data_IF_937456630656
#
_entry.id   IF_937456630656
#
_cell.length_a   1.000
_cell.length_b   1.000
_cell.length_c   1.000
_cell.angle_alpha   90.00
_cell.angle_beta   90.00
_cell.angle_gamma   90.00
#
_symmetry.space_group_name_H-M   'P 1'
#
loop_
_entity.id
_entity.type
_entity.pdbx_description
1 polymer ?
#
# COMPACT_ATOMS: atom_id res chain seq x y z
N UNK A 1 -24.24 14.30 -29.32
CA UNK A 1 -23.58 15.10 -27.75
C UNK A 1 -22.51 13.80 -27.19
N UNK A 2 -20.92 14.74 -27.71
CA UNK A 2 -19.81 13.92 -26.58
C UNK A 2 -20.06 14.15 -24.87
N UNK A 3 -20.48 12.36 -25.19
CA UNK A 3 -20.06 12.26 -23.50
C UNK A 3 -18.54 12.83 -22.75
N UNK A 4 -18.54 13.77 -22.35
CA UNK A 4 -17.27 14.07 -21.82
C UNK A 4 -16.41 12.73 -20.84
N UNK A 5 -15.72 12.22 -21.94
CA UNK A 5 -14.99 11.19 -21.54
C UNK A 5 -13.70 11.34 -19.91
N UNK A 6 -14.21 10.36 -18.53
CA UNK A 6 -13.42 11.02 -17.62
C UNK A 6 -12.19 10.48 -18.23
N UNK A 7 -11.38 11.81 -17.54
CA UNK A 7 -9.72 11.13 -17.93
C UNK A 7 -9.50 9.92 -17.03
N UNK A 8 -9.88 9.44 -16.08
CA UNK A 8 -9.24 8.76 -15.33
C UNK A 8 -10.03 7.14 -16.09
N UNK A 9 -10.33 7.52 -16.84
CA UNK A 9 -11.61 6.26 -17.72
C UNK A 9 -10.12 4.93 -18.44
N UNK A 10 -10.93 3.73 -18.03
CA UNK A 10 -9.88 2.91 -18.12
C UNK A 10 -9.69 2.67 -19.89
N UNK A 11 -8.72 2.84 -20.73
CA UNK A 11 -8.52 2.04 -21.81
C UNK A 11 -7.28 3.15 -22.64
N UNK A 12 -7.28 2.78 -23.74
CA UNK A 12 -5.43 3.37 -24.53
C UNK A 12 -5.90 4.48 -25.22
N UNK A 13 -6.85 5.52 -24.79
CA UNK A 13 -7.63 6.28 -25.11
C UNK A 13 -6.45 7.96 -25.07
N UNK A 14 -5.50 7.34 -23.66
CA UNK A 14 -4.97 8.55 -22.65
C UNK A 14 -3.43 8.23 -22.87
N UNK A 15 -2.93 9.06 -23.56
CA UNK A 15 -1.40 9.09 -24.05
C UNK A 15 -0.90 7.11 -24.55
N UNK A 16 0.74 7.70 -23.83
CA UNK A 16 1.28 6.59 -23.80
C UNK A 16 1.58 6.51 -22.35
N UNK A 17 1.80 5.14 -21.99
CA UNK A 17 2.42 4.25 -20.68
C UNK A 17 3.45 5.36 -20.62
N UNK A 18 4.20 5.56 -19.90
CA UNK A 18 6.00 6.02 -19.49
C UNK A 18 6.99 5.09 -18.86
N UNK A 19 7.65 4.59 -19.62
CA UNK A 19 8.48 3.67 -19.03
C UNK A 19 9.54 4.30 -17.71
N UNK A 20 10.21 3.93 -17.15
CA UNK A 20 10.96 4.48 -16.19
C UNK A 20 12.38 5.38 -16.94
N UNK A 21 12.41 5.40 -18.06
CA UNK A 21 13.59 5.97 -18.39
C UNK A 21 12.79 7.40 -19.09
N UNK A 22 11.70 6.99 -19.88
CA UNK A 22 10.57 8.77 -20.00
C UNK A 22 10.89 9.58 -18.83
N UNK A 23 10.32 8.64 -17.72
CA UNK A 23 10.17 9.35 -16.30
C UNK A 23 11.35 10.25 -16.19
N UNK A 24 12.39 9.61 -16.12
CA UNK A 24 13.59 10.51 -15.78
C UNK A 24 14.08 11.37 -16.69
N UNK A 25 14.09 11.13 -18.70
CA UNK A 25 14.17 12.02 -19.42
C UNK A 25 13.26 13.36 -19.22
N UNK A 26 12.07 13.07 -19.34
CA UNK A 26 11.07 14.63 -19.11
C UNK A 26 10.64 14.91 -17.97
N UNK A 27 10.39 14.15 -17.15
CA UNK A 27 10.22 14.67 -15.58
C UNK A 27 8.91 15.33 -14.99
N UNK A 28 7.51 14.42 -15.58
CA UNK A 28 6.87 15.14 -15.73
C UNK A 28 6.03 15.05 -14.03
N UNK A 29 5.07 16.05 -14.01
CA UNK A 29 4.57 15.82 -12.92
C UNK A 29 3.46 14.66 -13.02
N UNK A 30 3.48 13.87 -12.07
CA UNK A 30 2.29 12.93 -12.10
C UNK A 30 1.28 12.94 -10.77
N UNK A 31 -0.37 13.52 -11.73
CA UNK A 31 -0.88 13.71 -10.87
C UNK A 31 -2.05 11.90 -10.18
N UNK A 32 -1.91 12.06 -8.58
CA UNK A 32 -2.26 11.10 -8.23
C UNK A 32 -3.81 10.75 -7.92
N UNK A 33 -4.39 9.32 -8.35
CA UNK A 33 -5.80 9.07 -8.67
C UNK A 33 -6.60 9.96 -7.22
N UNK A 34 -7.85 10.32 -7.13
CA UNK A 34 -8.79 11.11 -6.18
C UNK A 34 -8.89 10.19 -5.38
N UNK A 35 -8.97 9.02 -5.61
CA UNK A 35 -9.51 7.98 -4.88
C UNK A 35 -8.10 7.33 -3.71
N UNK A 36 -7.06 7.04 -4.54
CA UNK A 36 -5.68 6.96 -3.55
C UNK A 36 -5.54 7.95 -2.74
N UNK A 37 -6.04 9.18 -3.15
CA UNK A 37 -5.71 10.98 -2.44
C UNK A 37 -6.67 11.00 -1.27
N UNK A 38 -8.11 9.93 -1.50
CA UNK A 38 -8.78 10.28 -0.19
C UNK A 38 -9.98 11.34 -0.48
N UNK A 39 -9.67 12.03 -1.80
CA UNK A 39 -10.62 13.23 -2.31
C UNK A 39 -11.55 12.82 -2.94
N UNK A 40 -11.82 11.48 -3.51
CA UNK A 40 -12.96 11.17 -4.47
C UNK A 40 -14.45 10.95 -3.51
N UNK A 41 -15.46 11.85 -3.85
CA UNK A 41 -16.57 12.37 -3.35
C UNK A 41 -17.31 11.40 -3.55
N UNK A 42 -17.72 9.98 -4.19
CA UNK A 42 -18.62 8.78 -3.60
C UNK A 42 -18.13 7.66 -3.28
N UNK A 43 -16.18 7.79 -3.08
CA UNK A 43 -15.80 5.97 -3.05
C UNK A 43 -14.54 6.30 -2.14
N UNK A 44 -14.65 6.55 -0.89
CA UNK A 44 -13.53 6.43 0.23
C UNK A 44 -13.07 4.95 -0.20
N UNK A 45 -11.00 5.08 -0.43
CA UNK A 45 -10.54 3.65 -0.40
C UNK A 45 -9.99 3.30 1.12
N UNK A 46 -11.26 2.68 1.24
CA UNK A 46 -10.23 1.75 2.59
C UNK A 46 -9.88 0.19 2.21
N UNK A 47 -8.45 0.26 2.66
CA UNK A 47 -8.02 -1.23 2.41
C UNK A 47 -7.22 -2.20 3.56
N UNK A 48 -7.68 -3.27 3.84
CA UNK A 48 -7.11 -3.94 4.98
C UNK A 48 -5.53 -4.42 4.46
N UNK A 49 -4.60 -4.17 4.71
CA UNK A 49 -3.27 -5.21 4.50
C UNK A 49 -3.27 -6.43 4.80
N UNK A 50 -3.75 -6.77 5.89
CA UNK A 50 -3.66 -8.19 6.54
C UNK A 50 -4.35 -8.88 5.45
N UNK A 51 -6.06 -8.69 5.30
CA UNK A 51 -6.97 -9.64 4.46
C UNK A 51 -6.65 -9.37 2.91
N UNK A 52 -6.25 -8.17 2.79
CA UNK A 52 -6.21 -7.47 1.18
C UNK A 52 -7.76 -7.09 0.85
N UNK A 53 -8.70 -7.48 1.83
CA UNK A 53 -10.36 -6.95 1.68
C UNK A 53 -10.58 -5.06 1.11
N UNK A 54 -10.56 -4.66 0.25
CA UNK A 54 -11.14 -3.75 -0.09
C UNK A 54 -12.54 -2.81 0.05
N UNK A 55 -12.99 -1.75 0.70
CA UNK A 55 -14.22 -1.80 0.99
C UNK A 55 -14.64 0.18 0.70
N UNK A 56 -15.40 0.64 1.22
CA UNK A 56 -15.90 2.42 0.86
C UNK A 56 -15.76 2.20 2.05
N UNK A 57 -14.93 3.05 2.59
CA UNK A 57 -14.66 3.91 3.94
C UNK A 57 -16.32 4.53 4.82
N UNK A 58 -17.06 5.02 4.01
CA UNK A 58 -18.34 4.87 4.75
C UNK A 58 -19.20 3.94 5.64
N UNK A 59 -18.22 2.68 5.22
CA UNK A 59 -18.90 1.32 5.64
C UNK A 59 -20.22 1.13 5.12
N UNK A 60 -20.71 1.66 3.83
CA UNK A 60 -21.62 1.25 2.89
C UNK A 60 -21.85 -0.49 2.59
N UNK A 61 -22.77 -0.93 3.40
CA UNK A 61 -22.63 -2.40 2.61
C UNK A 61 -23.05 -2.36 0.99
N UNK A 62 -22.04 -3.29 0.33
CA UNK A 62 -22.45 -3.81 -1.30
C UNK A 62 -21.85 -2.78 -2.01
N UNK A 63 -21.22 -1.60 -1.42
CA UNK A 63 -20.47 -0.29 -2.42
C UNK A 63 -18.83 -1.56 -2.97
N UNK A 64 -19.05 -1.92 -4.33
CA UNK A 64 -18.09 -2.44 -5.04
C UNK A 64 -16.92 -1.61 -5.63
N UNK A 65 -15.90 -1.30 -5.71
CA UNK A 65 -14.93 -1.10 -5.84
C UNK A 65 -14.44 -1.12 -7.77
N UNK A 66 -15.48 -0.53 -8.25
CA UNK A 66 -15.80 -0.43 -9.50
C UNK A 66 -14.67 -0.07 -10.27
N UNK A 67 -13.82 1.17 -9.60
CA UNK A 67 -12.90 1.93 -10.15
C UNK A 67 -11.57 1.11 -10.62
N UNK A 68 -11.58 0.23 -9.70
CA UNK A 68 -10.14 -0.85 -9.82
C UNK A 68 -9.13 -0.72 -10.99
N UNK A 69 -9.84 -0.44 -12.13
CA UNK A 69 -9.09 -0.31 -13.46
C UNK A 69 -8.70 0.75 -13.95
N UNK A 70 -9.28 1.99 -13.20
CA UNK A 70 -8.63 3.04 -13.58
C UNK A 70 -7.55 2.93 -13.11
N UNK A 71 -6.45 4.14 -14.06
CA UNK A 71 -4.69 4.39 -13.63
C UNK A 71 -5.13 5.07 -12.56
N UNK A 72 -3.83 4.77 -11.79
CA UNK A 72 -3.38 5.24 -10.00
C UNK A 72 -2.58 6.59 -10.39
N UNK A 73 -2.35 7.17 -11.90
CA UNK A 73 -1.68 8.08 -11.96
C UNK A 73 -2.11 8.50 -13.16
N UNK A 74 -1.93 10.00 -13.42
CA UNK A 74 -1.89 10.82 -14.73
C UNK A 74 -0.59 11.78 -14.91
N UNK A 75 0.29 11.22 -16.05
CA UNK A 75 0.41 10.15 -17.21
C UNK A 75 0.31 8.96 -16.55
N UNK A 76 -0.09 8.23 -17.50
CA UNK A 76 -0.11 6.55 -17.17
C UNK A 76 1.72 6.32 -16.86
N UNK A 77 2.16 5.48 -16.33
CA UNK A 77 2.87 4.56 -15.57
C UNK A 77 3.13 3.35 -15.64
N UNK A 78 4.68 2.80 -15.92
CA UNK A 78 4.69 1.59 -15.77
C UNK A 78 4.84 0.86 -14.54
N UNK A 79 5.62 2.02 -13.85
CA UNK A 79 5.95 1.48 -12.44
C UNK A 79 6.20 2.80 -11.29
N UNK A 80 5.47 2.52 -10.14
CA UNK A 80 5.35 3.30 -9.23
C UNK A 80 6.21 2.50 -8.00
N UNK A 81 6.86 3.34 -7.37
CA UNK A 81 7.56 2.91 -5.82
C UNK A 81 6.35 3.90 -4.87
N UNK A 82 6.17 2.71 -3.79
CA UNK A 82 4.95 3.34 -2.72
C UNK A 82 6.34 3.07 -1.35
N UNK A 83 6.33 4.22 -0.46
CA UNK A 83 7.28 4.32 0.65
C UNK A 83 6.09 4.61 2.25
N UNK A 84 6.30 4.13 3.34
CA UNK A 84 6.22 4.43 3.74
C UNK A 84 6.81 5.15 5.49
N UNK A 85 6.10 6.48 5.91
CA UNK A 85 6.71 6.75 7.33
C UNK A 85 7.10 5.53 8.07
N UNK A 86 6.37 4.60 8.39
CA UNK A 86 5.65 3.43 9.21
C UNK A 86 6.87 2.29 9.14
N UNK A 87 7.27 2.51 8.25
CA UNK A 87 7.98 0.87 7.73
C UNK A 87 9.96 1.64 6.93
N UNK A 88 10.36 0.55 7.08
CA UNK A 88 11.41 0.75 5.98
C UNK A 88 11.70 0.33 4.48
N UNK A 89 10.70 0.07 4.52
CA UNK A 89 10.28 -0.76 2.72
C UNK A 89 10.09 -0.05 2.12
N UNK A 90 9.50 -0.21 0.39
CA UNK A 90 9.79 0.25 -0.53
C UNK A 90 8.86 -0.67 -1.80
N UNK A 91 7.50 -0.83 -1.95
CA UNK A 91 6.42 -1.53 -2.22
C UNK A 91 7.04 -1.22 -3.74
N UNK A 92 7.11 -2.20 -4.87
CA UNK A 92 7.57 -1.75 -6.05
C UNK A 92 6.01 -1.93 -6.56
N UNK A 93 5.68 -1.47 -7.66
CA UNK A 93 4.20 -1.61 -8.38
C UNK A 93 4.40 -1.75 -9.82
N UNK A 94 4.82 -2.70 -10.71
CA UNK A 94 4.67 -2.39 -12.02
C UNK A 94 3.49 -3.48 -12.64
N UNK A 95 3.20 -2.72 -13.75
CA UNK A 95 2.13 -3.13 -14.97
C UNK A 95 2.65 -2.04 -16.36
N UNK A 96 3.38 -3.08 -17.31
CA UNK A 96 3.29 -2.77 -18.79
C UNK A 96 2.14 -1.32 -18.99
N UNK A 97 1.36 -1.70 -18.90
CA UNK A 97 -0.08 -1.30 -20.14
C UNK A 97 -0.67 -0.31 -18.98
N UNK A 98 0.25 0.08 -18.05
CA UNK A 98 -0.08 1.56 -17.15
C UNK A 98 -0.64 0.56 -15.59
N UNK A 99 0.24 1.02 -14.43
CA UNK A 99 -0.45 0.90 -12.80
C UNK A 99 -1.60 1.17 -12.64
N UNK A 100 -2.49 0.51 -12.39
CA UNK A 100 -4.14 0.46 -11.72
C UNK A 100 -4.06 0.66 -10.73
N UNK A 101 -5.47 1.01 -9.97
CA UNK A 101 -5.69 1.05 -8.84
C UNK A 101 -5.75 -0.04 -8.10
N UNK A 102 -6.17 -1.03 -8.55
CA UNK A 102 -6.55 -2.56 -8.27
C UNK A 102 -4.91 -2.99 -7.81
N UNK A 103 -3.80 -2.56 -9.45
CA UNK A 103 -2.43 -3.07 -8.90
C UNK A 103 -1.75 -2.42 -7.54
N UNK A 104 -2.03 -1.18 -7.57
CA UNK A 104 -1.30 -0.50 -6.07
C UNK A 104 -2.15 -1.13 -4.56
N UNK A 105 -3.31 -1.50 -4.92
CA UNK A 105 -4.19 -2.30 -3.73
C UNK A 105 -3.41 -3.70 -3.31
N UNK A 106 -3.46 -4.05 -4.68
CA UNK A 106 -2.84 -5.71 -4.75
C UNK A 106 -1.33 -5.79 -3.96
N UNK A 107 -0.61 -5.38 -4.88
CA UNK A 107 1.02 -4.80 -4.80
C UNK A 107 1.29 -4.88 -2.73
N UNK A 108 0.80 -3.79 -2.43
CA UNK A 108 0.40 -3.49 -0.95
C UNK A 108 0.62 -4.32 -0.13
N UNK A 109 -1.02 -5.09 -0.25
CA UNK A 109 -1.92 -6.26 0.20
C UNK A 109 -0.29 -7.62 0.17
N UNK A 110 0.04 -7.64 -0.95
CA UNK A 110 1.14 -9.23 -0.97
C UNK A 110 2.29 -8.61 -0.47
N UNK A 111 2.65 -7.44 -0.95
CA UNK A 111 4.16 -6.79 -0.44
C UNK A 111 4.21 -7.32 1.59
N UNK A 112 3.08 -7.09 1.67
CA UNK A 112 3.12 -7.02 3.71
C UNK A 112 2.31 -8.03 4.14
N UNK A 113 1.66 -8.98 3.39
CA UNK A 113 1.67 -10.67 3.76
C UNK A 113 2.56 -11.62 3.54
N UNK A 114 3.14 -11.30 2.42
CA UNK A 114 3.72 -12.45 2.12
C UNK A 114 5.50 -12.40 2.37
N UNK A 115 5.64 -11.10 2.40
CA UNK A 115 7.36 -11.14 2.96
C UNK A 115 7.14 -10.77 4.78
N UNK A 116 8.02 -11.43 5.33
CA UNK A 116 8.81 -11.22 6.58
C UNK A 116 9.61 -10.54 7.10
N UNK A 117 9.18 -9.84 8.87
CA UNK A 117 10.30 -9.43 8.70
C UNK A 117 11.37 -10.07 9.38
N UNK A 118 12.86 -9.54 8.73
CA UNK A 118 14.04 -9.92 9.02
C UNK A 118 14.83 -10.14 10.62
N UNK A 119 15.16 -10.35 11.01
CA UNK A 119 16.12 -10.81 12.42
C UNK A 119 16.61 -9.47 12.52
N UNK A 120 17.05 -8.52 11.37
CA UNK A 120 18.03 -7.54 10.96
C UNK A 120 17.28 -6.39 11.28
N UNK A 121 16.34 -6.26 10.73
CA UNK A 121 15.30 -5.42 10.93
C UNK A 121 14.60 -5.25 12.00
N UNK A 122 13.93 -6.45 12.84
CA UNK A 122 13.78 -6.45 13.72
C UNK A 122 14.86 -5.40 15.08
N UNK A 123 16.33 -6.12 14.85
CA UNK A 123 17.26 -5.31 15.80
C UNK A 123 17.23 -4.57 15.27
N UNK A 124 16.56 -3.31 14.48
CA UNK A 124 16.82 -1.86 14.43
C UNK A 124 15.28 -1.12 15.27
N UNK A 125 14.90 -2.00 16.02
CA UNK A 125 13.93 -1.91 17.12
C UNK A 125 14.64 -1.72 18.35
N UNK A 126 13.96 -0.86 19.33
CA UNK A 126 13.95 -0.65 21.01
C UNK A 126 13.44 -1.89 21.01
N UNK A 127 13.74 -3.03 22.21
CA UNK A 127 13.31 -4.06 22.65
C UNK A 127 11.50 -3.86 22.98
N UNK A 128 10.82 -3.27 23.99
CA UNK A 128 10.05 -2.42 23.53
C UNK A 128 9.10 -2.78 22.08
N UNK A 129 9.72 -1.92 21.09
CA UNK A 129 9.36 -2.22 19.94
C UNK A 129 9.25 -3.53 19.22
N UNK A 130 10.24 -4.22 19.39
CA UNK A 130 10.48 -6.11 19.19
C UNK A 130 9.34 -6.43 19.82
N UNK A 131 8.88 -6.66 20.87
CA UNK A 131 7.75 -6.87 21.65
C UNK A 131 6.23 -6.81 21.09
N UNK A 132 5.69 -5.83 20.99
CA UNK A 132 5.27 -4.85 20.30
C UNK A 132 5.05 -5.54 18.92
N UNK A 133 5.72 -6.20 18.15
CA UNK A 133 5.73 -6.32 17.04
C UNK A 133 5.13 -7.92 16.89
N UNK A 134 5.89 -8.62 17.53
CA UNK A 134 5.67 -10.11 17.99
C UNK A 134 4.17 -10.24 18.42
N UNK A 135 3.56 -8.95 19.57
CA UNK A 135 2.04 -8.92 20.06
C UNK A 135 1.32 -8.83 19.04
N UNK A 136 1.65 -8.36 18.16
CA UNK A 136 0.79 -7.81 17.18
C UNK A 136 1.05 -8.99 16.23
N UNK A 137 1.84 -9.66 15.63
CA UNK A 137 2.03 -10.98 15.13
C UNK A 137 1.13 -11.75 15.56
N UNK A 138 1.37 -12.38 16.99
CA UNK A 138 0.70 -13.35 17.57
C UNK A 138 -1.29 -13.08 17.80
N UNK A 139 -1.48 -12.22 17.70
CA UNK A 139 -3.19 -11.21 17.80
C UNK A 139 -3.58 -11.70 16.17
N UNK A 140 -2.72 -11.17 15.35
CA UNK A 140 -3.00 -11.35 13.67
C UNK A 140 -3.34 -13.02 13.22
N UNK A 141 -2.56 -13.97 13.47
CA UNK A 141 -2.22 -15.30 13.73
C UNK A 141 -3.26 -16.10 14.20
N UNK A 142 -4.33 -15.29 15.03
CA UNK A 142 -5.53 -16.06 15.76
C UNK A 142 -4.65 -16.87 16.61
N UNK A 143 -3.77 -17.40 17.15
CA UNK A 143 -2.82 -17.66 18.12
C UNK A 143 -3.70 -16.98 19.35
N UNK A 144 -4.43 -17.00 19.35
CA UNK A 144 -5.29 -16.78 21.01
C UNK A 144 -6.72 -17.23 21.27
N UNK A 145 -7.24 -18.32 19.83
CA UNK A 145 -8.38 -18.89 20.03
C UNK A 145 -8.13 -20.49 19.69
N UNK A 146 -7.26 -20.76 20.44
CA UNK A 146 -7.33 -22.31 20.78
C UNK A 146 -7.64 -22.47 21.92
N UNK A 147 -8.38 -22.71 22.23
CA UNK A 147 -8.85 -23.44 24.23
C UNK A 147 -8.96 -24.91 23.65
N UNK A 148 -7.54 -25.13 24.15
CA UNK A 148 -7.51 -26.78 23.76
C UNK A 148 -6.22 -26.99 24.60
N UNK A 149 -5.92 -27.56 26.13
CA UNK A 149 -4.53 -28.74 25.65
C UNK A 149 -3.46 -28.13 26.38
N UNK A 150 -3.47 -28.40 27.37
CA UNK A 150 -1.69 -28.53 27.92
C UNK A 150 -0.33 -27.36 27.53
N UNK A 151 0.28 -26.72 28.79
CA UNK A 151 1.22 -26.39 28.36
C UNK A 151 2.53 -26.63 28.32
N UNK A 152 2.41 -27.28 26.96
CA UNK A 152 3.98 -27.25 26.40
C UNK A 152 4.66 -26.22 25.74
N UNK A 153 5.75 -25.59 26.52
CA UNK A 153 6.55 -24.61 25.84
C UNK A 153 7.26 -24.93 24.67
N UNK A 154 6.69 -24.85 23.50
CA UNK A 154 7.35 -24.59 22.17
C UNK A 154 7.37 -23.15 22.05
N UNK A 155 8.54 -22.67 22.01
CA UNK A 155 9.09 -21.05 21.61
C UNK A 155 9.08 -21.62 20.19
N UNK A 156 7.75 -21.31 19.39
CA UNK A 156 7.56 -21.63 18.24
C UNK A 156 7.88 -19.94 17.98
N UNK A 157 9.37 -19.47 17.23
CA UNK A 157 9.48 -18.43 16.62
C UNK A 157 8.50 -17.56 16.09
N UNK A 158 7.54 -16.97 16.43
CA UNK A 158 6.75 -16.21 16.01
C UNK A 158 7.38 -15.30 14.31
N UNK A 159 7.08 -16.37 13.84
CA UNK A 159 7.49 -15.08 12.49
C UNK A 159 6.62 -14.16 12.17
N UNK A 160 7.18 -12.78 12.35
CA UNK A 160 6.02 -11.99 12.21
C UNK A 160 6.18 -11.38 10.72
N UNK A 161 5.02 -11.13 10.45
CA UNK A 161 5.17 -10.60 8.83
C UNK A 161 5.52 -9.60 8.75
N UNK A 162 5.43 -8.60 7.75
CA UNK A 162 5.67 -7.64 7.31
C UNK A 162 4.52 -6.29 8.07
N UNK A 163 3.33 -6.99 7.59
CA UNK A 163 1.49 -6.14 7.85
C UNK A 163 1.78 -5.99 10.19
N UNK A 164 2.82 -7.23 9.98
CA UNK A 164 2.52 -6.83 12.24
C UNK A 164 3.48 -5.88 12.35
N UNK A 165 4.82 -5.46 11.45
CA UNK A 165 5.23 -4.14 12.08
C UNK A 165 4.49 -2.91 12.23
N UNK A 166 2.99 -2.55 11.84
CA UNK A 166 2.56 -1.59 11.74
C UNK A 166 1.63 -1.45 13.33
N UNK A 167 1.56 -2.95 13.40
CA UNK A 167 0.49 -3.02 14.98
C UNK A 167 -0.79 -2.83 14.77
N UNK A 168 -1.42 -1.86 15.13
CA UNK A 168 -2.88 -1.09 14.90
C UNK A 168 -3.07 -0.60 13.43
N UNK A 169 -2.02 0.01 12.66
CA UNK A 169 -2.26 0.50 11.55
C UNK A 169 -2.08 -0.31 10.53
N UNK A 170 -2.94 -1.01 10.62
CA UNK A 170 -3.32 -2.14 9.27
C UNK A 170 -4.09 -1.98 7.95
N UNK A 171 -4.53 -0.59 8.02
CA UNK A 171 -5.76 0.00 6.81
C UNK A 171 -4.61 1.39 6.33
N UNK A 172 -4.29 0.85 5.19
CA UNK A 172 -4.13 1.57 3.85
C UNK A 172 -5.20 3.13 3.66
N UNK A 173 -4.92 4.05 4.02
CA UNK A 173 -5.93 5.44 4.19
C UNK A 173 -5.76 5.98 2.62
N UNK A 174 -4.28 6.06 2.30
CA UNK A 174 -4.45 7.21 1.25
C UNK A 174 -2.66 6.88 0.42
N UNK A 175 -2.46 7.88 -0.32
CA UNK A 175 -1.31 7.87 -0.83
C UNK A 175 -1.05 9.68 -1.18
N UNK A 176 0.15 9.86 -0.71
CA UNK A 176 0.20 11.70 -1.32
C UNK A 176 1.91 11.70 -1.85
N UNK A 177 2.39 12.68 -2.61
CA UNK A 177 3.58 13.37 -2.61
C UNK A 177 4.25 13.87 -2.17
N UNK A 178 5.27 13.64 -1.22
CA UNK A 178 6.06 14.70 -0.70
C UNK A 178 7.74 14.57 -1.20
N UNK A 179 8.18 15.04 -1.96
CA UNK A 179 9.38 15.27 -2.48
C UNK A 179 10.57 15.01 -1.71
N UNK A 180 10.67 16.22 -0.48
CA UNK A 180 11.73 16.45 0.37
C UNK A 180 11.90 14.99 1.51
N UNK A 181 10.40 14.45 1.48
CA UNK A 181 10.63 13.10 2.36
C UNK A 181 11.46 11.97 1.57
N UNK A 182 10.86 11.54 0.88
CA UNK A 182 11.73 10.73 -0.14
C UNK A 182 13.32 11.30 -0.74
N UNK A 183 13.62 12.49 -0.91
CA UNK A 183 14.74 12.66 -0.96
C UNK A 183 15.77 12.55 0.20
N UNK A 184 15.24 12.92 1.81
CA UNK A 184 16.26 12.29 2.93
C UNK A 184 16.04 11.08 3.18
N UNK A 185 14.71 10.31 2.97
CA UNK A 185 14.84 9.10 3.01
C UNK A 185 15.66 8.22 2.47
N UNK A 186 15.40 8.08 0.72
CA UNK A 186 16.19 7.43 -0.27
C UNK A 186 17.66 8.28 -0.68
N UNK A 187 17.89 9.43 -0.75
CA UNK A 187 19.25 9.89 -1.11
C UNK A 187 18.65 10.79 -2.54
N UNK A 188 17.77 10.18 -2.97
CA UNK A 188 17.24 10.55 -4.15
C UNK A 188 15.61 11.21 -4.25
N UNK A 189 14.86 11.51 -5.44
CA UNK A 189 14.05 12.55 -5.65
C UNK A 189 13.02 11.85 -7.53
N UNK A 190 12.49 11.08 -7.19
CA UNK A 190 11.75 10.94 -8.83
C UNK A 190 10.09 11.13 -8.86
N UNK A 191 9.65 11.16 -9.85
CA UNK A 191 8.18 11.40 -9.83
C UNK A 191 6.98 10.37 -10.02
N UNK A 192 7.44 9.15 -9.51
CA UNK A 192 6.63 7.87 -9.61
C UNK A 192 7.21 7.20 -7.94
N UNK A 193 7.40 8.11 -7.11
CA UNK A 193 7.59 7.91 -5.86
C UNK A 193 6.73 8.45 -4.74
N UNK A 194 5.57 7.41 -3.94
CA UNK A 194 5.03 8.02 -3.29
C UNK A 194 4.70 7.90 -1.94
N UNK A 195 4.42 8.38 -0.95
CA UNK A 195 4.28 7.61 0.26
C UNK A 195 2.82 7.54 0.75
N UNK A 196 2.88 6.14 1.70
CA UNK A 196 1.18 5.75 2.18
C UNK A 196 1.20 6.22 3.02
N UNK A 197 -0.05 6.34 3.29
CA UNK A 197 -0.65 7.05 4.09
C UNK A 197 -1.55 6.18 5.14
N UNK A 198 -1.20 5.80 6.49
CA UNK A 198 -1.70 4.76 7.27
C UNK A 198 -2.84 4.87 8.28
N UNK A 199 -4.00 4.30 8.51
CA UNK A 199 -4.87 4.77 9.53
C UNK A 199 -4.98 3.61 10.74
N UNK A 200 -5.66 4.01 11.78
CA UNK A 200 -5.79 3.33 12.56
C UNK A 200 -7.88 3.37 12.66
N UNK A 201 -8.56 2.15 12.50
CA UNK A 201 -9.78 2.65 12.62
C UNK A 201 -10.48 1.68 13.96
#
# INVERSE_FOLDING_TARGET
MATPVNKWAPGISYGPVLSQTDLYLLNPELEIHPILQQKHATFRLVLNMSTGSVSDGDGRPGVEFVQKDEPAVLPRVEQLYIISDHSPWCTTVKNEKGVTLSDVCTAIWQEYTNNYVTDAEMATLSARGQEQVRKAAQMHQGIGSQWGGYPHIQVTTVRCRRVDWFKDRIYFEGMRREDRYAQNRLGFKASNIFIMDLANF
#
